data_IF_429370197467
#
_entry.id   IF_429370197467
#
_cell.length_a   1.000
_cell.length_b   1.000
_cell.length_c   1.000
_cell.angle_alpha   90.00
_cell.angle_beta   90.00
_cell.angle_gamma   90.00
#
_symmetry.space_group_name_H-M   'P 1'
#
loop_
_entity.id
_entity.type
_entity.pdbx_description
1 polymer ?
#
# COMPACT_ATOMS: atom_id res chain seq x y z
N UNK A 1 -13.02 16.24 -15.62
CA UNK A 1 -11.73 15.82 -14.68
C UNK A 1 -12.23 16.41 -13.52
N UNK A 2 -12.44 15.43 -12.67
CA UNK A 2 -12.85 15.94 -11.14
C UNK A 2 -11.25 16.13 -10.47
N UNK A 3 -11.60 17.67 -10.21
CA UNK A 3 -10.32 18.30 -9.25
C UNK A 3 -9.96 17.15 -7.88
N UNK A 4 -9.68 16.29 -7.70
CA UNK A 4 -9.49 15.75 -7.14
C UNK A 4 -8.89 16.70 -5.19
N UNK A 5 -7.81 17.88 -5.43
CA UNK A 5 -7.26 18.66 -4.78
C UNK A 5 -8.21 19.16 -3.74
N UNK A 6 -9.56 19.72 -4.25
CA UNK A 6 -10.01 20.42 -3.70
C UNK A 6 -10.81 19.89 -2.16
N UNK A 7 -11.18 18.73 -2.34
CA UNK A 7 -11.71 17.48 -0.91
C UNK A 7 -11.38 16.76 -0.15
N UNK A 8 -9.86 16.50 0.27
CA UNK A 8 -10.06 14.94 0.65
C UNK A 8 -9.93 14.92 1.69
N UNK A 9 -8.30 15.81 2.16
CA UNK A 9 -7.89 15.30 3.79
C UNK A 9 -7.79 17.06 4.33
N UNK A 10 -6.81 17.90 3.67
CA UNK A 10 -6.77 19.10 4.47
C UNK A 10 -7.74 20.58 4.43
N UNK A 11 -8.90 19.85 3.23
CA UNK A 11 -10.14 20.67 3.18
C UNK A 11 -11.13 19.94 4.30
N UNK A 12 -11.66 19.27 4.08
CA UNK A 12 -12.24 18.25 5.24
C UNK A 12 -11.67 18.87 6.92
N UNK A 13 -10.12 18.59 6.83
CA UNK A 13 -9.64 18.89 8.57
C UNK A 13 -9.70 20.20 9.09
N UNK A 14 -9.69 21.40 7.85
CA UNK A 14 -9.87 22.79 7.47
C UNK A 14 -11.31 23.58 8.15
N UNK A 15 -12.41 22.41 7.00
CA UNK A 15 -14.04 22.67 7.30
C UNK A 15 -14.42 22.35 8.62
N UNK A 16 -13.94 21.12 9.38
CA UNK A 16 -14.13 20.98 10.68
C UNK A 16 -13.17 21.21 11.97
N UNK A 17 -12.90 22.81 11.38
CA UNK A 17 -11.91 22.84 12.52
C UNK A 17 -10.77 22.59 13.48
N UNK A 18 -10.46 20.77 12.91
CA UNK A 18 -9.54 20.40 13.24
C UNK A 18 -8.34 20.10 12.50
N UNK A 19 -7.89 20.83 12.00
CA UNK A 19 -6.62 21.19 10.76
C UNK A 19 -5.76 21.50 11.79
N UNK A 20 -5.51 22.36 12.90
CA UNK A 20 -4.74 22.84 13.48
C UNK A 20 -4.18 22.75 15.23
N UNK A 21 -5.61 21.56 15.13
CA UNK A 21 -5.14 20.42 15.93
C UNK A 21 -4.46 19.36 15.77
N UNK A 22 -4.06 18.66 14.34
CA UNK A 22 -4.11 17.60 13.93
C UNK A 22 -2.15 17.27 13.98
N UNK A 23 -1.85 18.14 13.74
CA UNK A 23 -0.28 18.11 14.35
C UNK A 23 -0.12 17.25 15.78
N UNK A 24 -0.83 18.44 16.69
CA UNK A 24 -0.57 17.38 18.04
C UNK A 24 -1.25 16.07 18.79
N UNK A 25 -2.42 15.95 17.92
CA UNK A 25 -3.00 14.96 17.88
C UNK A 25 -2.35 13.49 16.96
N UNK A 26 -1.76 13.63 16.04
CA UNK A 26 -0.76 12.74 15.38
C UNK A 26 0.23 12.30 16.24
N UNK A 27 1.49 13.04 16.76
CA UNK A 27 2.10 13.08 17.35
C UNK A 27 1.86 11.90 18.50
N UNK A 28 0.77 12.70 19.39
CA UNK A 28 -0.54 11.85 20.39
C UNK A 28 -0.20 10.26 20.17
N UNK A 29 -1.10 10.07 18.46
CA UNK A 29 -1.50 8.89 18.00
C UNK A 29 0.10 8.07 17.77
N UNK A 30 1.11 9.22 17.47
CA UNK A 30 1.90 8.08 17.41
C UNK A 30 3.54 7.72 18.64
N UNK A 31 3.39 8.49 19.50
CA UNK A 31 3.75 8.04 20.46
C UNK A 31 3.21 6.65 21.22
N UNK A 32 2.04 7.35 21.76
CA UNK A 32 1.10 5.94 22.27
C UNK A 32 1.42 5.19 21.63
N UNK A 33 1.39 4.82 20.41
CA UNK A 33 1.90 3.73 19.55
C UNK A 33 2.87 3.22 19.61
N UNK A 34 4.10 4.09 19.68
CA UNK A 34 5.74 3.37 19.71
C UNK A 34 5.83 3.28 21.54
N UNK A 35 5.21 3.85 22.25
CA UNK A 35 5.30 3.35 23.87
C UNK A 35 4.57 2.02 24.06
N UNK A 36 2.70 1.93 23.43
CA UNK A 36 2.22 0.62 23.84
C UNK A 36 3.29 -0.50 23.41
N UNK A 37 3.71 -0.21 21.97
CA UNK A 37 4.43 -1.20 21.76
C UNK A 37 5.53 -1.87 22.27
N UNK A 38 6.67 -0.99 22.61
CA UNK A 38 7.75 -1.08 23.20
C UNK A 38 7.44 -1.28 24.46
N UNK A 39 6.77 -1.13 25.40
CA UNK A 39 6.59 -1.86 26.77
C UNK A 39 4.90 -2.19 27.62
N UNK A 40 4.33 -2.54 26.52
CA UNK A 40 3.14 -2.77 26.82
C UNK A 40 2.74 -4.31 26.24
N UNK A 41 3.00 -4.24 24.78
CA UNK A 41 2.48 -5.41 23.93
C UNK A 41 3.84 -6.73 23.94
N UNK A 42 3.56 -7.64 24.78
CA UNK A 42 4.51 -8.83 24.77
C UNK A 42 4.42 -9.61 23.23
N UNK A 43 5.65 -10.09 23.26
CA UNK A 43 5.80 -10.51 22.01
C UNK A 43 4.76 -11.94 21.47
N UNK A 44 4.10 -12.26 22.07
CA UNK A 44 3.22 -13.77 22.09
C UNK A 44 2.57 -12.60 21.21
N UNK A 45 2.21 -11.26 21.29
CA UNK A 45 0.92 -10.75 20.57
C UNK A 45 1.45 -10.05 19.19
N UNK A 46 3.16 -10.23 18.82
CA UNK A 46 3.88 -9.72 17.80
C UNK A 46 2.42 -10.39 16.59
N UNK A 47 2.07 -11.76 16.48
CA UNK A 47 2.02 -12.60 15.34
C UNK A 47 0.30 -12.02 15.17
N UNK A 48 -0.29 -11.30 15.65
CA UNK A 48 -1.69 -10.69 15.50
C UNK A 48 -1.77 -9.17 15.22
N UNK A 49 -0.73 -8.65 15.61
CA UNK A 49 -0.70 -6.97 15.61
C UNK A 49 0.04 -6.61 14.50
N UNK A 50 0.97 -7.16 14.19
CA UNK A 50 1.64 -6.86 13.07
C UNK A 50 1.45 -6.28 11.74
N UNK A 51 0.29 -6.61 11.51
CA UNK A 51 -0.72 -6.00 10.21
C UNK A 51 -1.03 -5.37 10.83
N UNK A 52 -2.13 -4.94 11.46
CA UNK A 52 -2.72 -3.85 12.09
C UNK A 52 -1.40 -2.28 12.25
N UNK A 53 -0.33 -2.84 12.78
CA UNK A 53 0.65 -1.83 12.99
C UNK A 53 1.29 -1.18 12.06
N UNK A 54 1.49 -1.78 11.09
CA UNK A 54 2.18 -1.72 9.38
C UNK A 54 0.71 -0.60 8.89
N UNK A 55 -0.35 -1.19 8.93
CA UNK A 55 -1.37 -0.26 8.47
C UNK A 55 -1.41 1.16 8.73
N UNK A 56 -1.47 1.29 10.41
CA UNK A 56 -1.38 2.79 11.57
C UNK A 56 -0.17 3.48 10.94
N UNK A 57 1.01 2.41 10.79
CA UNK A 57 2.25 3.67 10.13
C UNK A 57 2.24 4.29 8.65
N UNK A 58 1.74 3.48 7.80
CA UNK A 58 1.41 4.10 6.32
C UNK A 58 0.41 4.88 6.90
N UNK A 59 -0.30 5.02 7.95
CA UNK A 59 -1.65 6.13 8.34
C UNK A 59 -0.68 7.21 8.46
N UNK A 60 0.50 7.04 9.37
CA UNK A 60 1.10 8.27 10.06
C UNK A 60 1.53 8.77 9.20
N UNK A 61 2.50 8.12 8.25
CA UNK A 61 3.19 8.74 7.05
C UNK A 61 2.69 9.05 6.47
N UNK A 62 1.49 9.20 5.81
CA UNK A 62 0.87 9.60 4.61
C UNK A 62 0.16 11.09 5.11
N UNK A 63 -0.21 10.95 6.64
CA UNK A 63 -0.49 12.34 6.83
C UNK A 63 0.30 13.03 7.50
N UNK A 64 1.79 12.47 7.94
CA UNK A 64 2.38 13.24 7.72
C UNK A 64 3.06 14.20 6.45
N UNK A 65 2.96 13.05 5.21
CA UNK A 65 2.94 13.81 3.79
C UNK A 65 2.14 14.80 3.87
N UNK A 66 0.47 14.43 3.96
CA UNK A 66 0.20 15.57 3.83
C UNK A 66 -0.15 17.42 4.49
N UNK A 67 0.78 17.23 5.86
CA UNK A 67 0.79 18.16 7.10
C UNK A 67 2.10 18.68 6.69
N UNK A 68 2.94 18.36 5.30
CA UNK A 68 4.18 18.53 5.62
C UNK A 68 5.33 18.37 6.14
N UNK A 69 5.42 17.40 6.55
CA UNK A 69 6.50 16.72 7.51
C UNK A 69 7.72 16.47 6.43
N UNK A 70 8.97 16.90 7.25
CA UNK A 70 10.18 16.33 6.05
C UNK A 70 9.85 15.04 5.55
N UNK A 71 10.54 15.10 4.78
CA UNK A 71 10.84 12.88 3.72
C UNK A 71 11.21 12.28 5.17
N UNK A 72 12.06 12.69 5.49
CA UNK A 72 12.21 12.19 6.61
C UNK A 72 11.68 10.97 7.96
N UNK A 73 10.79 11.75 8.17
CA UNK A 73 9.90 11.03 9.09
C UNK A 73 8.82 10.41 8.27
N UNK A 74 8.24 10.94 7.16
CA UNK A 74 7.42 9.95 6.20
C UNK A 74 8.15 9.19 6.16
N UNK A 75 9.10 8.99 4.99
CA UNK A 75 10.09 7.43 5.00
C UNK A 75 10.30 6.82 6.41
N UNK A 76 10.63 7.13 7.11
CA UNK A 76 10.90 6.47 8.57
C UNK A 76 9.65 5.70 8.70
N UNK A 77 8.87 6.34 8.83
CA UNK A 77 7.22 5.98 8.95
C UNK A 77 6.74 5.01 7.76
N UNK A 78 7.02 4.66 6.80
CA UNK A 78 6.75 4.23 5.37
C UNK A 78 7.77 2.60 6.16
N UNK A 79 9.03 3.18 6.12
CA UNK A 79 10.04 1.87 6.01
C UNK A 79 9.71 1.14 7.92
N UNK A 80 8.61 1.45 8.69
CA UNK A 80 8.62 0.89 9.81
C UNK A 80 7.51 0.17 9.33
N UNK A 81 6.67 0.76 8.78
CA UNK A 81 5.48 -0.60 8.12
C UNK A 81 5.69 -1.69 7.35
N UNK A 82 6.47 -1.37 6.50
CA UNK A 82 7.09 -2.46 5.95
C UNK A 82 7.89 -3.64 6.38
N UNK A 83 8.58 -3.17 7.38
CA UNK A 83 9.52 -3.82 8.72
C UNK A 83 8.11 -4.71 9.36
N UNK A 84 6.71 -4.05 9.56
CA UNK A 84 5.93 -4.86 10.34
C UNK A 84 5.10 -5.70 8.97
N UNK A 85 5.09 -5.27 8.43
CA UNK A 85 4.41 -6.65 7.15
C UNK A 85 5.44 -7.25 6.58
N UNK A 86 6.67 -6.92 6.81
CA UNK A 86 7.78 -7.93 6.63
C UNK A 86 7.11 -9.34 7.27
N UNK A 87 7.77 -8.92 8.63
CA UNK A 87 7.62 -9.74 9.99
C UNK A 87 6.12 -10.47 10.04
N UNK A 88 4.96 -9.85 9.63
CA UNK A 88 3.80 -10.48 9.63
C UNK A 88 3.74 -11.31 8.25
N UNK A 89 4.08 -11.48 7.33
CA UNK A 89 4.20 -12.31 6.20
C UNK A 89 5.15 -13.26 6.28
N UNK A 90 6.39 -13.19 6.84
CA UNK A 90 7.63 -14.24 7.45
C UNK A 90 6.88 -14.98 8.67
N UNK A 91 6.01 -14.89 9.48
CA UNK A 91 5.65 -15.83 10.63
C UNK A 91 4.52 -16.35 10.04
N UNK A 92 3.69 -15.87 8.87
CA UNK A 92 2.59 -16.99 8.26
C UNK A 92 3.44 -17.98 7.19
N UNK A 93 4.28 -17.74 6.55
CA UNK A 93 5.14 -18.59 5.91
C UNK A 93 5.83 -19.18 6.85
N UNK A 94 5.97 -19.29 7.69
CA UNK A 94 7.34 -20.73 8.74
C UNK A 94 6.47 -20.63 9.94
N UNK A 95 5.03 -21.04 9.77
CA UNK A 95 4.24 -22.07 10.83
C UNK A 95 4.70 -22.62 11.85
N UNK A 96 4.61 -22.46 13.31
CA UNK A 96 5.47 -23.11 14.47
C UNK A 96 7.07 -22.99 14.47
N UNK A 97 7.31 -21.67 13.78
CA UNK A 97 9.09 -21.59 13.84
C UNK A 97 9.21 -20.36 14.33
N UNK A 98 10.22 -19.79 14.99
CA UNK A 98 11.01 -18.87 15.74
C UNK A 98 11.45 -17.56 14.18
N UNK A 99 10.52 -16.50 13.93
CA UNK A 99 10.50 -15.33 13.60
C UNK A 99 11.80 -14.25 13.90
N UNK A 100 12.58 -13.92 13.67
CA UNK A 100 12.82 -12.98 14.10
C UNK A 100 13.17 -11.46 12.90
N UNK A 101 12.94 -10.98 13.59
CA UNK A 101 13.02 -9.37 12.85
C UNK A 101 12.74 -7.59 13.21
N UNK A 102 13.16 -7.03 12.52
CA UNK A 102 13.83 -5.37 13.17
C UNK A 102 12.49 -4.59 13.13
N UNK A 103 12.21 -3.92 14.42
CA UNK A 103 11.07 -3.36 14.35
C UNK A 103 11.58 -2.10 15.24
N UNK A 104 11.23 -1.00 14.82
CA UNK A 104 11.55 0.61 15.67
C UNK A 104 12.72 0.51 16.06
N UNK A 105 14.02 -0.14 15.48
CA UNK A 105 15.50 0.15 15.85
C UNK A 105 15.41 -1.05 16.78
N UNK A 106 14.85 -1.74 17.21
CA UNK A 106 14.87 -3.35 17.99
C UNK A 106 14.92 -4.41 17.18
N UNK A 107 16.02 -5.77 17.54
CA UNK A 107 15.62 -6.69 17.20
C UNK A 107 14.46 -7.36 18.19
N UNK A 108 13.52 -7.84 17.54
CA UNK A 108 12.75 -8.83 18.01
C UNK A 108 12.50 -9.94 17.59
N UNK A 109 11.44 -10.87 18.20
CA UNK A 109 11.75 -12.00 17.90
C UNK A 109 9.90 -12.77 18.06
N UNK A 110 9.21 -13.46 17.83
CA UNK A 110 8.09 -14.17 18.27
C UNK A 110 7.98 -15.84 17.35
N UNK A 111 7.35 -16.33 17.90
CA UNK A 111 6.75 -17.93 17.20
C UNK A 111 5.61 -17.68 16.54
N UNK A 112 5.78 -17.96 15.29
CA UNK A 112 4.90 -18.16 14.28
C UNK A 112 3.87 -18.95 14.86
N UNK A 113 2.56 -18.28 14.87
CA UNK A 113 0.90 -19.42 15.18
C UNK A 113 1.03 -20.68 14.04
N UNK A 114 0.73 -21.85 14.46
CA UNK A 114 -0.31 -22.45 13.13
C UNK A 114 -1.11 -21.32 12.29
N UNK A 115 -1.47 -21.86 11.28
CA UNK A 115 -1.71 -20.99 10.12
C UNK A 115 -3.07 -21.78 9.70
N UNK A 116 -4.38 -21.57 9.94
CA UNK A 116 -5.10 -22.50 8.85
C UNK A 116 -5.94 -20.97 7.90
N UNK A 117 -5.84 -19.99 8.19
CA UNK A 117 -6.13 -18.80 7.52
C UNK A 117 -5.30 -17.97 7.31
N UNK A 118 -4.90 -17.29 6.02
CA UNK A 118 -3.83 -16.27 5.36
C UNK A 118 -4.07 -15.09 5.15
N UNK A 119 -3.17 -14.39 5.24
CA UNK A 119 -3.49 -12.78 4.86
C UNK A 119 -4.36 -12.85 3.64
N UNK A 120 -4.88 -11.64 3.31
CA UNK A 120 -5.57 -11.47 1.97
C UNK A 120 -4.66 -10.92 1.16
N UNK A 121 -4.82 -10.76 -0.34
CA UNK A 121 -3.97 -10.71 -1.21
C UNK A 121 -3.86 -9.39 -1.44
N UNK A 122 -5.08 -8.04 -0.82
CA UNK A 122 -4.96 -7.11 -1.00
C UNK A 122 -3.70 -6.18 -0.17
N UNK A 123 -4.12 -7.05 1.14
CA UNK A 123 -2.83 -6.34 2.37
C UNK A 123 -1.37 -6.82 1.71
N UNK A 124 -1.37 -8.07 0.97
CA UNK A 124 0.35 -8.66 0.46
C UNK A 124 0.73 -7.36 -0.58
N UNK A 125 -0.54 -6.97 -1.58
CA UNK A 125 0.14 -6.33 -2.43
C UNK A 125 0.24 -4.58 -1.65
N UNK A 126 -0.51 -4.35 -0.62
CA UNK A 126 -0.18 -3.07 0.20
C UNK A 126 1.59 -3.34 1.19
N UNK A 127 2.04 -4.24 1.17
CA UNK A 127 3.31 -3.97 1.74
C UNK A 127 4.13 -4.34 0.75
N UNK A 128 3.66 -5.17 -0.41
CA UNK A 128 4.69 -4.83 -1.29
C UNK A 128 5.25 -3.26 -2.01
N UNK A 129 3.92 -2.61 -2.36
CA UNK A 129 4.02 -1.18 -2.82
C UNK A 129 5.07 -0.34 -2.00
N UNK A 130 4.51 -0.29 -0.65
CA UNK A 130 5.74 -0.08 0.43
C UNK A 130 6.74 -0.29 0.16
N UNK A 131 7.41 -1.49 0.49
CA UNK A 131 8.10 -1.59 0.10
C UNK A 131 9.51 -1.65 -1.02
N UNK A 132 8.64 -1.40 -2.41
CA UNK A 132 9.18 -0.61 -3.58
C UNK A 132 9.45 0.67 -3.06
N UNK A 133 8.24 1.72 -2.64
CA UNK A 133 8.30 3.05 -2.57
C UNK A 133 10.04 3.37 -1.05
N UNK A 134 10.05 2.69 0.21
CA UNK A 134 10.69 3.06 0.37
C UNK A 134 12.49 2.40 -0.08
N UNK A 135 12.35 1.47 -1.08
CA UNK A 135 13.49 0.94 -1.93
C UNK A 135 14.21 -0.38 -0.49
N UNK A 136 13.20 -0.66 0.00
CA UNK A 136 13.55 -1.79 0.71
C UNK A 136 13.75 -3.59 0.29
N UNK A 137 14.87 -3.66 -0.87
CA UNK A 137 15.12 -4.81 -1.38
C UNK A 137 15.09 -6.01 -1.06
N UNK A 138 15.69 -6.22 -0.01
CA UNK A 138 15.21 -7.49 1.04
C UNK A 138 14.04 -7.68 1.55
N UNK A 139 12.83 -6.31 1.81
CA UNK A 139 11.58 -6.91 2.29
C UNK A 139 10.94 -7.20 0.83
N UNK A 140 11.25 -6.58 -0.34
CA UNK A 140 10.60 -6.89 -1.13
C UNK A 140 10.99 -8.09 -1.81
N UNK A 141 11.83 -8.70 -1.82
CA UNK A 141 12.48 -10.11 -2.11
C UNK A 141 11.82 -11.66 -1.00
N UNK A 142 11.67 -11.00 0.15
CA UNK A 142 11.04 -11.95 1.17
C UNK A 142 9.31 -11.91 0.67
N UNK A 143 8.68 -10.58 0.46
CA UNK A 143 7.27 -10.46 -0.21
C UNK A 143 6.77 -11.24 -1.22
N UNK A 144 7.73 -11.02 -2.01
CA UNK A 144 7.36 -11.78 -3.48
C UNK A 144 7.58 -13.45 -3.64
N UNK A 145 8.49 -13.73 -2.57
CA UNK A 145 8.67 -15.70 -2.30
C UNK A 145 7.37 -16.11 -1.66
N UNK A 146 6.38 -15.02 -1.30
CA UNK A 146 5.38 -15.51 -0.20
C UNK A 146 4.38 -16.28 -1.32
N UNK A 147 3.80 -17.19 -1.13
CA UNK A 147 3.00 -18.70 -1.82
C UNK A 147 2.15 -18.03 -2.35
N UNK A 148 1.66 -17.98 -3.71
CA UNK A 148 0.53 -17.23 -4.42
C UNK A 148 -0.99 -18.18 -3.49
N UNK A 149 -0.85 -19.32 -3.52
CA UNK A 149 -1.73 -20.42 -3.16
C UNK A 149 -2.02 -20.28 -1.44
N UNK A 150 -1.72 -19.35 -1.18
CA UNK A 150 -2.13 -18.73 0.30
C UNK A 150 -2.91 -18.02 0.28
N UNK A 151 -3.29 -17.59 -1.10
CA UNK A 151 -4.47 -16.31 -1.11
C UNK A 151 -5.58 -17.29 -1.32
N UNK A 152 -5.56 -17.88 -2.06
CA UNK A 152 -6.94 -18.94 -1.76
C UNK A 152 -7.82 -19.41 0.15
N UNK A 153 -6.90 -19.69 0.69
CA UNK A 153 -7.17 -19.73 2.38
C UNK A 153 -7.42 -18.64 3.49
N UNK A 154 -8.11 -17.63 2.56
CA UNK A 154 -7.74 -16.63 3.65
C UNK A 154 -9.42 -15.93 4.30
N UNK A 155 -9.58 -17.52 4.70
CA UNK A 155 -10.69 -17.53 5.52
C UNK A 155 -12.09 -16.83 6.04
N UNK A 156 -11.83 -16.14 4.12
CA UNK A 156 -13.44 -15.81 3.35
C UNK A 156 -14.43 -17.25 3.37
N UNK A 157 -15.81 -16.36 3.41
CA UNK A 157 -16.77 -17.50 3.05
C UNK A 157 -16.26 -18.59 1.63
N UNK A 158 -16.08 -17.39 1.06
CA UNK A 158 -15.49 -17.82 -0.46
C UNK A 158 -14.68 -17.54 -1.25
N UNK A 159 -13.82 -18.49 -1.56
CA UNK A 159 -12.22 -18.40 -2.30
C UNK A 159 -12.00 -17.02 -3.38
N UNK A 160 -11.96 -16.11 -3.47
CA UNK A 160 -11.34 -15.47 -4.70
C UNK A 160 -10.33 -16.18 -5.51
N UNK A 161 -10.70 -16.83 -6.80
CA UNK A 161 -9.88 -17.36 -7.45
C UNK A 161 -9.08 -16.05 -8.25
N UNK A 162 -9.40 -15.49 -8.98
CA UNK A 162 -8.89 -14.20 -9.70
C UNK A 162 -7.94 -13.62 -8.80
N UNK A 163 -7.74 -13.47 -7.72
CA UNK A 163 -6.64 -13.06 -6.53
C UNK A 163 -5.13 -13.72 -7.45
N UNK A 164 -5.29 -14.64 -7.85
CA UNK A 164 -4.24 -15.55 -8.10
C UNK A 164 -3.55 -14.93 -9.40
N UNK A 165 -4.27 -14.68 -10.56
CA UNK A 165 -3.86 -14.25 -11.82
C UNK A 165 -3.35 -12.88 -11.50
N UNK A 166 -4.00 -11.79 -10.67
CA UNK A 166 -3.49 -10.51 -10.13
C UNK A 166 -2.49 -10.43 -9.48
N UNK A 167 -1.73 -11.61 -8.57
CA UNK A 167 -0.99 -11.85 -7.79
C UNK A 167 0.64 -12.10 -8.47
N UNK A 168 0.24 -13.00 -9.63
CA UNK A 168 1.38 -13.11 -10.37
C UNK A 168 1.54 -12.11 -10.86
N UNK A 169 0.47 -11.36 -11.80
CA UNK A 169 1.21 -10.15 -12.50
C UNK A 169 1.80 -9.15 -11.56
N UNK A 170 1.84 -8.82 -10.22
CA UNK A 170 2.33 -7.85 -9.43
C UNK A 170 3.51 -8.45 -9.03
N UNK A 171 3.44 -9.69 -8.59
CA UNK A 171 4.89 -10.58 -8.37
C UNK A 171 5.93 -10.13 -9.54
N UNK A 172 5.41 -10.66 -11.15
CA UNK A 172 6.23 -10.50 -12.43
C UNK A 172 6.89 -9.05 -12.16
N UNK A 173 6.10 -8.31 -12.02
CA UNK A 173 6.33 -6.83 -12.77
C UNK A 173 7.50 -6.53 -11.39
N UNK A 174 7.01 -6.53 -9.84
CA UNK A 174 8.14 -6.56 -8.89
C UNK A 174 9.34 -6.81 -8.95
N UNK A 175 9.11 -8.15 -9.19
CA UNK A 175 10.47 -9.41 -9.24
C UNK A 175 11.18 -8.55 -10.37
N UNK A 176 11.13 -7.60 -11.43
CA UNK A 176 11.45 -7.33 -12.38
C UNK A 176 12.03 -8.32 -13.52
N UNK A 177 11.48 -9.55 -13.54
CA UNK A 177 11.50 -10.82 -14.08
C UNK A 177 11.25 -10.41 -15.89
N UNK A 178 12.42 -10.70 -16.59
CA UNK A 178 12.27 -10.31 -18.06
C UNK A 178 11.97 -11.30 -18.88
N UNK A 179 11.55 -12.64 -18.51
CA UNK A 179 10.92 -14.00 -19.23
C UNK A 179 9.75 -13.58 -20.22
N UNK A 180 9.90 -13.27 -21.16
CA UNK A 180 9.07 -12.60 -22.46
C UNK A 180 8.00 -13.80 -22.23
N UNK A 181 8.10 -14.87 -22.45
CA UNK A 181 7.09 -16.10 -22.80
C UNK A 181 6.14 -16.10 -21.24
N UNK A 182 6.70 -15.91 -20.31
CA UNK A 182 6.07 -15.67 -18.78
C UNK A 182 5.49 -14.10 -18.80
N UNK A 183 5.81 -13.16 -18.91
CA UNK A 183 5.43 -12.18 -19.62
C UNK A 183 3.79 -11.91 -20.36
N UNK A 184 4.20 -12.79 -21.49
CA UNK A 184 3.15 -12.83 -22.26
C UNK A 184 1.71 -13.64 -21.63
N UNK A 185 1.85 -14.55 -21.11
CA UNK A 185 1.00 -15.65 -19.99
C UNK A 185 0.50 -15.03 -19.56
N UNK A 186 1.12 -14.27 -18.58
CA UNK A 186 0.67 -13.68 -17.83
C UNK A 186 -0.45 -12.34 -18.02
N UNK A 187 0.40 -11.45 -19.00
CA UNK A 187 -0.66 -10.63 -19.63
C UNK A 187 -2.19 -11.39 -20.34
N UNK A 188 -2.01 -12.12 -21.14
CA UNK A 188 -3.04 -12.81 -21.53
C UNK A 188 -4.00 -13.08 -20.20
N UNK A 189 -3.81 -13.80 -19.59
CA UNK A 189 -4.83 -14.03 -18.60
C UNK A 189 -5.25 -12.77 -18.22
N UNK A 190 -4.90 -12.07 -17.38
CA UNK A 190 -5.15 -10.44 -17.02
C UNK A 190 -5.89 -10.30 -17.71
N UNK A 191 -5.30 -10.16 -18.94
CA UNK A 191 -6.17 -9.26 -20.12
C UNK A 191 -7.60 -10.20 -20.40
N UNK A 192 -7.85 -11.21 -20.00
CA UNK A 192 -9.12 -11.71 -20.10
C UNK A 192 -9.90 -11.43 -19.47
N UNK A 193 -9.16 -11.40 -17.96
CA UNK A 193 -10.45 -10.84 -16.91
C UNK A 193 -10.87 -9.07 -17.35
N UNK A 194 -10.31 -8.59 -17.77
CA UNK A 194 -10.78 -6.99 -18.28
C UNK A 194 -12.13 -7.36 -19.17
N UNK A 195 -12.41 -8.29 -19.88
CA UNK A 195 -13.81 -8.23 -20.26
C UNK A 195 -15.06 -8.43 -19.10
N UNK A 196 -15.81 -7.39 -19.78
CA UNK A 196 -17.08 -7.71 -19.32
C UNK A 196 -17.89 -8.81 -18.77
N UNK A 197 -18.19 -9.49 -17.64
CA UNK A 197 -18.33 -10.31 -16.78
C UNK A 197 -17.29 -11.73 -16.58
N UNK A 198 -15.65 -11.82 -16.89
CA UNK A 198 -15.05 -12.55 -17.44
C UNK A 198 -14.80 -12.45 -15.61
N UNK A 199 -15.00 -11.68 -14.59
CA UNK A 199 -14.28 -11.83 -13.55
C UNK A 199 -16.02 -12.70 -12.83
N UNK A 200 -16.66 -12.15 -13.18
CA UNK A 200 -18.16 -12.29 -12.27
C UNK A 200 -18.42 -14.31 -12.52
N UNK A 201 -18.10 -14.74 -13.77
CA UNK A 201 -18.29 -15.74 -13.95
C UNK A 201 -17.65 -16.90 -12.80
N UNK A 202 -16.31 -16.15 -12.19
CA UNK A 202 -15.52 -17.02 -11.73
C UNK A 202 -16.00 -16.95 -10.36
N UNK A 203 -15.83 -15.52 -9.71
CA UNK A 203 -16.04 -15.29 -8.30
C UNK A 203 -16.89 -14.09 -7.97
N UNK A 204 -18.03 -13.51 -8.77
CA UNK A 204 -19.01 -13.04 -8.43
C UNK A 204 -18.67 -11.43 -8.56
N UNK A 205 -20.03 -10.70 -8.88
CA UNK A 205 -20.17 -9.75 -9.55
C UNK A 205 -19.64 -8.53 -8.14
N UNK A 206 -19.84 -8.78 -6.97
CA UNK A 206 -18.54 -8.00 -6.07
C UNK A 206 -17.25 -7.89 -6.85
N UNK A 207 -16.95 -9.23 -6.36
CA UNK A 207 -15.30 -9.47 -6.76
C UNK A 207 -14.82 -8.70 -7.92
N UNK A 208 -16.14 -8.59 -9.49
CA UNK A 208 -15.67 -7.85 -10.06
C UNK A 208 -15.47 -6.54 -9.93
N UNK A 209 -16.82 -6.19 -9.40
CA UNK A 209 -16.75 -4.61 -8.84
C UNK A 209 -15.19 -4.13 -8.17
N UNK A 210 -15.19 -5.08 -7.30
CA UNK A 210 -13.09 -4.76 -6.63
C UNK A 210 -12.40 -4.36 -7.79
N UNK A 211 -12.48 -5.61 -8.37
CA UNK A 211 -11.06 -5.49 -9.60
C UNK A 211 -11.33 -4.48 -10.44
N UNK A 212 -12.46 -4.29 -11.33
CA UNK A 212 -12.76 -2.41 -12.00
C UNK A 212 -12.04 -1.91 -11.55
N UNK A 213 -12.72 -1.31 -10.23
CA UNK A 213 -11.91 -0.35 -9.50
C UNK A 213 -10.45 -0.16 -9.10
N UNK A 214 -9.69 -1.36 -8.10
CA UNK A 214 -8.44 -1.54 -7.68
C UNK A 214 -7.99 -2.26 -8.14
N UNK A 215 -7.84 -3.63 -9.00
CA UNK A 215 -7.02 -4.09 -9.85
C UNK A 215 -6.94 -3.70 -10.95
N UNK A 216 -7.63 -3.73 -11.84
CA UNK A 216 -7.92 -3.72 -13.28
C UNK A 216 -6.72 -2.15 -13.61
N UNK A 217 -7.14 -1.06 -13.10
CA UNK A 217 -6.51 0.15 -13.12
C UNK A 217 -5.00 0.36 -13.12
N UNK A 218 -4.54 -0.69 -12.46
CA UNK A 218 -3.08 -0.90 -12.06
C UNK A 218 -2.64 -1.72 -13.00
N UNK A 219 -3.17 -2.85 -13.69
CA UNK A 219 -2.65 -3.64 -14.63
C UNK A 219 -2.19 -2.83 -15.89
N UNK A 220 -3.28 -1.74 -16.06
CA UNK A 220 -3.41 -0.53 -17.43
C UNK A 220 -2.22 -0.13 -16.82
N UNK A 221 -1.31 0.58 -15.65
CA UNK A 221 0.03 1.17 -15.93
C UNK A 221 0.70 0.16 -15.66
N UNK A 222 1.10 -0.98 -15.62
CA UNK A 222 1.62 -2.00 -15.99
C UNK A 222 1.82 -2.40 -17.38
N UNK A 223 0.58 -2.53 -18.05
CA UNK A 223 0.49 -2.84 -19.52
C UNK A 223 1.11 -1.79 -20.43
N UNK A 224 0.91 -0.33 -20.18
CA UNK A 224 1.78 1.08 -20.44
C UNK A 224 3.10 0.82 -20.17
N UNK A 225 3.63 -0.01 -19.21
CA UNK A 225 5.11 -0.01 -19.09
C UNK A 225 5.68 -0.86 -20.08
N UNK A 226 4.70 -2.03 -20.32
CA UNK A 226 5.02 -2.88 -21.29
C UNK A 226 4.65 -3.12 -22.89
N UNK A 227 4.87 -1.27 -22.75
CA UNK A 227 4.56 -1.20 -24.45
C UNK A 227 3.38 -1.65 -24.77
N UNK A 228 1.99 -2.21 -24.43
CA UNK A 228 0.82 -2.52 -24.88
C UNK A 228 -0.53 -1.51 -24.87
N UNK A 229 0.04 -0.42 -24.28
CA UNK A 229 -1.48 0.65 -24.37
C UNK A 229 -1.10 1.53 -25.10
N UNK A 230 -1.88 2.03 -25.32
CA UNK A 230 -1.93 3.52 -26.89
C UNK A 230 -1.74 4.74 -25.94
N UNK A 231 -2.63 4.90 -25.20
CA UNK A 231 -2.99 6.32 -24.09
C UNK A 231 -1.61 6.78 -23.40
N UNK A 232 -1.51 7.84 -22.98
CA UNK A 232 -0.06 8.26 -22.43
C UNK A 232 -0.01 7.80 -20.68
N UNK A 233 1.21 8.30 -20.76
CA UNK A 233 1.43 7.82 -19.03
C UNK A 233 0.37 8.77 -18.39
N UNK A 234 0.13 9.96 -18.34
CA UNK A 234 -0.45 10.18 -17.42
C UNK A 234 -2.13 10.66 -17.57
N UNK A 235 -2.72 9.81 -18.65
CA UNK A 235 -3.95 9.56 -18.86
C UNK A 235 -3.98 8.09 -18.33
N UNK A 236 -3.58 7.24 -18.20
CA UNK A 236 -3.40 5.90 -17.47
C UNK A 236 -3.64 6.45 -16.25
N UNK A 237 -2.45 7.16 -15.61
CA UNK A 237 -2.42 7.56 -14.18
C UNK A 237 -3.52 8.37 -13.52
N UNK A 238 -4.17 8.96 -14.33
CA UNK A 238 -5.17 9.64 -13.97
C UNK A 238 -7.02 8.94 -14.25
N UNK A 239 -6.57 8.25 -14.98
CA UNK A 239 -7.91 6.85 -15.02
C UNK A 239 -7.71 6.33 -13.61
N UNK A 240 -6.63 6.13 -13.43
CA UNK A 240 -6.32 4.85 -11.95
C UNK A 240 -6.65 5.75 -10.57
N UNK A 241 -6.13 6.72 -10.66
CA UNK A 241 -6.60 7.82 -9.66
C UNK A 241 -8.09 8.11 -9.40
N UNK A 242 -8.83 8.23 -10.68
CA UNK A 242 -10.31 8.40 -10.58
C UNK A 242 -10.51 6.83 -9.67
N UNK A 243 -10.55 5.64 -10.25
CA UNK A 243 -11.33 4.61 -10.20
C UNK A 243 -10.83 4.35 -9.10
N UNK A 244 -9.25 4.27 -8.09
CA UNK A 244 -9.17 4.46 -6.68
C UNK A 244 -10.20 5.24 -5.55
N UNK A 245 -9.94 6.74 -6.42
CA UNK A 245 -11.28 7.67 -5.86
C UNK A 245 -12.65 7.23 -5.14
N UNK A 246 -13.17 6.31 -6.64
CA UNK A 246 -14.43 6.27 -6.50
C UNK A 246 -15.04 4.80 -5.89
N UNK A 247 -13.95 4.06 -5.98
CA UNK A 247 -13.79 2.88 -5.16
C UNK A 247 -14.27 3.21 -3.41
N UNK A 248 -13.06 4.22 -3.34
CA UNK A 248 -13.27 4.76 -1.34
C UNK A 248 -14.16 5.58 -1.32
N UNK A 249 -15.19 6.33 -2.36
CA UNK A 249 -16.06 6.60 -2.13
C UNK A 249 -17.53 6.63 -2.18
N UNK A 250 -17.18 5.82 -2.86
CA UNK A 250 -18.69 5.06 -3.49
C UNK A 250 -19.40 3.48 -2.94
N UNK A 251 -18.40 2.93 -3.25
CA UNK A 251 -18.24 1.80 -3.42
C UNK A 251 -17.70 1.06 -2.19
N UNK A 252 -16.40 1.09 -0.91
CA UNK A 252 -16.35 0.98 0.19
C UNK A 252 -17.16 1.03 0.98
N UNK A 253 -17.76 2.16 1.62
CA UNK A 253 -18.96 2.55 2.14
C UNK A 253 -19.46 1.40 2.65
N UNK A 254 -19.88 0.87 4.02
CA UNK A 254 -20.67 0.18 4.56
C UNK A 254 -22.47 0.43 4.01
N UNK A 255 -23.12 -0.01 3.92
CA UNK A 255 -24.65 0.08 3.61
C UNK A 255 -25.43 1.55 4.55
N UNK A 256 -25.51 2.43 4.10
CA UNK A 256 -25.86 3.46 5.17
C UNK A 256 -24.80 4.05 5.86
N UNK A 257 -23.78 4.16 5.63
CA UNK A 257 -22.08 4.91 5.78
C UNK A 257 -22.53 6.57 4.37
N UNK A 258 -21.91 7.53 4.74
CA UNK A 258 -21.37 8.53 4.25
C UNK A 258 -20.96 8.02 2.93
N UNK A 259 -20.89 8.70 1.65
CA UNK A 259 -20.65 8.50 0.53
C UNK A 259 -20.04 9.70 -0.23
N UNK A 260 -19.28 9.90 -1.39
CA UNK A 260 -18.76 10.98 -2.24
C UNK A 260 -17.66 11.39 -1.15
N UNK A 261 -17.46 12.70 -0.94
CA UNK A 261 -16.70 12.99 -0.10
C UNK A 261 -16.47 13.34 1.21
N UNK A 262 -17.46 13.00 1.60
CA UNK A 262 -18.16 12.88 3.00
C UNK A 262 -17.59 10.80 3.95
N UNK A 263 -17.10 9.86 2.84
CA UNK A 263 -16.86 8.66 2.84
C UNK A 263 -15.67 8.63 4.11
N UNK A 264 -16.01 8.19 4.87
CA UNK A 264 -14.79 8.33 6.01
C UNK A 264 -13.31 6.76 5.40
N UNK A 265 -13.72 6.10 4.35
CA UNK A 265 -12.86 5.25 3.79
C UNK A 265 -12.02 6.07 3.05
N UNK A 266 -12.41 7.45 2.73
CA UNK A 266 -11.20 7.97 1.85
C UNK A 266 -9.85 8.78 2.98
N UNK A 267 -10.11 8.72 4.20
CA UNK A 267 -9.43 7.97 4.83
C UNK A 267 -8.23 7.21 4.97
N UNK A 268 -8.44 5.99 4.48
CA UNK A 268 -7.64 5.23 3.92
C UNK A 268 -6.08 5.65 3.15
N UNK A 269 -5.06 5.01 3.93
CA UNK A 269 -3.40 5.65 3.47
C UNK A 269 -2.96 5.33 1.67
N UNK A 270 -4.08 3.94 1.71
CA UNK A 270 -3.65 3.84 0.17
C UNK A 270 -4.93 4.68 -0.63
N UNK A 271 -5.75 4.74 -0.32
CA UNK A 271 -6.38 6.85 -0.77
C UNK A 271 -6.32 7.92 -1.17
N UNK A 272 -5.59 7.70 0.34
CA UNK A 272 -5.11 9.69 0.58
C UNK A 272 -3.73 9.58 -0.50
N UNK A 273 -2.58 8.73 -0.39
CA UNK A 273 -1.66 9.21 -1.62
C UNK A 273 -1.85 8.16 -2.62
N UNK A 274 -2.55 7.33 -2.85
CA UNK A 274 -2.72 6.75 -4.33
C UNK A 274 -1.39 5.10 -3.59
N UNK A 275 -1.01 4.60 -2.93
CA UNK A 275 0.17 4.46 -2.55
C UNK A 275 0.52 2.88 -3.13
N UNK A 276 -0.44 2.62 -4.05
CA UNK A 276 -0.21 1.14 -4.92
C UNK A 276 0.28 1.73 -6.19
N UNK A 277 -0.56 3.14 -6.78
CA UNK A 277 -0.08 3.82 -7.90
C UNK A 277 1.69 4.32 -8.01
N UNK A 278 1.60 5.18 -6.96
CA UNK A 278 2.92 5.67 -6.73
C UNK A 278 3.87 4.28 -6.76
N UNK A 279 3.90 3.59 -6.32
CA UNK A 279 4.58 2.35 -5.76
C UNK A 279 5.05 1.72 -7.75
N UNK A 280 3.86 1.97 -8.49
CA UNK A 280 4.12 0.94 -9.95
C UNK A 280 4.80 2.33 -10.54
N UNK A 281 4.40 3.38 -10.76
CA UNK A 281 5.11 4.56 -11.71
C UNK A 281 6.12 4.76 -10.68
N UNK A 282 7.00 4.81 -9.89
CA UNK A 282 8.02 4.62 -8.84
C UNK A 282 9.09 3.58 -9.96
N UNK A 283 8.52 2.17 -10.56
CA UNK A 283 8.39 1.49 -11.00
C UNK A 283 9.27 1.77 -12.45
N UNK A 284 8.20 2.63 -13.19
CA UNK A 284 8.33 2.98 -14.32
C UNK A 284 9.75 4.19 -14.70
N UNK A 285 9.35 4.77 -13.55
CA UNK A 285 10.11 5.42 -13.48
C UNK A 285 11.81 4.94 -12.89
N UNK A 286 12.00 4.26 -12.47
CA UNK A 286 13.41 3.43 -13.00
C UNK A 286 13.74 2.36 -13.73
N UNK A 287 12.65 2.31 -14.47
CA UNK A 287 13.45 1.39 -15.52
C UNK A 287 13.16 2.28 -17.17
N UNK A 288 12.09 3.27 -17.29
CA UNK A 288 12.45 3.99 -18.17
C UNK A 288 13.48 5.27 -18.13
N UNK A 289 12.80 5.50 -17.01
CA UNK A 289 13.40 7.28 -16.69
C UNK A 289 12.06 8.54 -16.89
N UNK A 290 11.14 7.80 -17.31
CA UNK A 290 10.06 8.44 -17.33
C UNK A 290 9.23 9.27 -16.26
N UNK A 291 8.43 10.10 -15.96
CA UNK A 291 7.76 10.78 -15.21
C UNK A 291 6.29 11.40 -15.29
N UNK A 292 5.54 10.89 -14.68
CA UNK A 292 4.02 11.33 -14.92
C UNK A 292 3.89 13.31 -14.01
N UNK A 293 3.69 14.38 -15.73
CA UNK A 293 3.72 15.48 -14.88
C UNK A 293 2.29 15.77 -14.46
N UNK A 294 1.68 15.04 -13.38
CA UNK A 294 0.55 15.41 -12.68
C UNK A 294 1.02 16.15 -11.23
N UNK A 295 0.33 17.58 -11.27
CA UNK A 295 0.60 18.20 -10.21
C UNK A 295 -0.56 17.88 -8.94
N UNK A 296 -0.47 16.92 -8.21
CA UNK A 296 -1.45 16.40 -7.20
C UNK A 296 -0.32 16.49 -6.07
N UNK A 297 -0.84 16.95 -4.52
CA UNK A 297 -0.58 16.66 -3.40
C UNK A 297 -0.45 15.04 -2.69
N UNK A 298 -1.79 14.57 -3.44
CA UNK A 298 -1.61 12.72 -3.23
C UNK A 298 -0.77 11.81 -4.37
N UNK A 299 -0.16 12.79 -4.77
CA UNK A 299 0.96 11.90 -5.60
C UNK A 299 2.79 12.82 -5.83
N UNK A 300 2.89 12.67 -4.61
CA UNK A 300 4.33 13.05 -4.19
C UNK A 300 5.28 12.45 -5.29
N UNK A 301 5.80 13.45 -6.28
CA UNK A 301 7.20 13.16 -7.44
C UNK A 301 7.81 12.77 -6.21
N UNK A 302 8.62 12.99 -5.56
CA UNK A 302 9.58 12.32 -4.27
C UNK A 302 9.93 11.53 -4.41
N UNK A 303 8.39 10.31 -3.62
CA UNK A 303 8.24 9.37 -3.68
C UNK A 303 8.52 8.68 -5.19
N UNK A 304 8.09 8.60 -5.83
CA UNK A 304 7.98 8.35 -7.41
C UNK A 304 9.56 8.02 -7.57
N UNK A 305 10.49 9.17 -7.27
CA UNK A 305 11.91 9.81 -7.72
C UNK A 305 12.62 8.25 -6.92
N UNK A 306 12.18 8.42 -5.80
CA UNK A 306 12.94 7.67 -4.75
C UNK A 306 13.89 9.13 -3.62
N UNK A 307 13.63 10.17 -4.05
CA UNK A 307 14.09 10.90 -3.03
C UNK A 307 13.96 10.77 -1.42
N UNK A 308 14.41 11.83 -0.61
CA UNK A 308 14.84 11.54 0.86
C UNK A 308 15.91 10.50 0.83
N UNK A 309 15.87 10.22 2.26
CA UNK A 309 16.89 9.13 3.11
C UNK A 309 16.92 8.20 2.16
N UNK A 310 18.08 7.34 1.81
CA UNK A 310 18.21 6.41 2.44
C UNK A 310 17.87 5.52 2.55
N UNK A 311 17.85 3.97 2.86
CA UNK A 311 17.46 2.99 3.61
C UNK A 311 18.67 2.48 5.08
N UNK A 312 19.56 2.89 4.26
CA UNK A 312 20.95 3.26 5.28
C UNK A 312 20.69 4.21 6.42
N UNK A 313 20.09 5.42 5.87
CA UNK A 313 20.43 6.24 6.55
C UNK A 313 19.08 6.16 7.09
N UNK A 314 17.93 5.82 7.04
CA UNK A 314 17.22 5.64 7.67
C UNK A 314 16.92 4.42 8.98
N UNK A 315 18.31 3.69 8.96
CA UNK A 315 18.25 2.61 9.90
C UNK A 315 19.37 2.53 11.02
N UNK A 316 19.92 3.90 10.98
CA UNK A 316 20.78 4.56 11.62
C UNK A 316 20.43 5.56 12.89
N UNK A 317 19.28 6.04 12.67
CA UNK A 317 18.81 7.04 13.17
C UNK A 317 16.99 7.06 13.23
N UNK A 318 15.98 6.89 14.02
CA UNK A 318 14.77 7.01 14.58
C UNK A 318 14.47 8.86 14.78
N UNK A 319 14.18 9.44 13.84
CA UNK A 319 13.49 11.08 13.63
C UNK A 319 12.99 10.97 14.92
N UNK A 320 12.99 12.34 15.50
CA UNK A 320 12.47 12.71 16.81
C UNK A 320 11.29 13.34 16.04
N UNK A 321 10.22 13.07 16.41
CA UNK A 321 8.41 13.19 16.62
C UNK A 321 8.23 14.15 17.25
N UNK A 322 7.84 15.55 17.23
CA UNK A 322 7.78 16.49 17.89
C UNK A 322 7.15 17.60 16.92
N UNK A 323 6.81 18.66 17.71
CA UNK A 323 6.12 19.82 16.81
C UNK A 323 6.87 20.86 16.05
N UNK A 324 8.27 20.28 16.15
CA UNK A 324 9.02 21.45 15.59
C UNK A 324 9.37 20.85 13.68
N UNK A 325 8.91 19.32 13.64
CA UNK A 325 8.45 19.12 12.10
C UNK A 325 7.13 19.40 11.37
N UNK A 326 6.31 20.79 11.97
CA UNK A 326 5.76 21.12 11.65
C UNK A 326 5.97 22.28 11.14
N UNK A 327 6.55 23.18 11.00
CA UNK A 327 7.03 24.32 11.17
C UNK A 327 8.66 24.52 10.24
N UNK A 328 7.91 24.40 8.12
CA UNK A 328 8.65 24.63 7.79
C UNK A 328 8.09 25.86 7.07
#
# INVERSE_FOLDING_TARGET
>A
MNDFSQHYYHAILAENGALEGRPVTLLDEIHTRFDSFNNVVPPERYPVIMSSLAFSLARYAVQCELLGCPQWHVKWLLKEAVNAWRAHFNMERQPNQSVTFEFLGEKRCAIAPAKTHFTSFNKWMEALCLAELVGDSAARSDLLAYPVENFLNVGSVNTVKTDIDFSELFKFFFSRETDINRKSEIFNRCNALVQPGGITEIDGDFVETYAWFMNIPLFQLISYHWQVQEESLEEITQAAMQANYEYFSEIAPQPGAERGRDSVELFNPFALLHLQILAILRVIYLESGEMVNINSPFLPQWLIRGEGPSLDELNQTMPTFDLTMFTQ
#
